data_IF_085095970168
#
_entry.id   IF_085095970168
#
_cell.length_a   1.000
_cell.length_b   1.000
_cell.length_c   1.000
_cell.angle_alpha   90.00
_cell.angle_beta   90.00
_cell.angle_gamma   90.00
#
_symmetry.space_group_name_H-M   'P 1'
#
loop_
_entity.id
_entity.type
_entity.pdbx_description
1 polymer ?
#
# COMPACT_ATOMS: atom_id res chain seq x y z
N UNK A 1 65.01 4.15 12.08
CA UNK A 1 66.98 3.61 11.06
C UNK A 1 66.91 3.68 9.78
N UNK A 2 66.65 4.21 8.75
CA UNK A 2 67.03 3.63 7.02
C UNK A 2 68.19 3.23 7.72
N UNK A 3 68.40 2.55 5.93
CA UNK A 3 68.24 2.46 4.93
C UNK A 3 68.51 0.73 3.88
N UNK A 4 67.20 1.06 2.94
CA UNK A 4 67.81 0.98 1.56
C UNK A 4 68.43 -0.53 1.29
N UNK A 5 68.27 -0.79 -0.25
CA UNK A 5 68.19 -0.36 -1.73
C UNK A 5 67.69 -1.17 -2.57
N UNK A 6 66.96 -0.65 -3.72
CA UNK A 6 67.24 -0.97 -5.18
C UNK A 6 67.18 -2.19 -5.64
N UNK A 7 66.33 -2.06 -7.16
CA UNK A 7 65.56 -1.00 -8.16
C UNK A 7 65.17 -1.95 -9.29
N UNK A 8 64.05 -2.29 -10.11
CA UNK A 8 64.00 -1.39 -11.49
C UNK A 8 64.85 -1.55 -12.26
N UNK A 9 64.48 -2.14 -13.69
CA UNK A 9 63.36 -1.99 -14.44
C UNK A 9 63.83 -2.40 -15.82
N UNK A 10 63.54 -3.55 -16.94
CA UNK A 10 62.38 -2.87 -17.64
C UNK A 10 63.26 -2.35 -19.42
N UNK A 11 62.94 -3.14 -20.53
CA UNK A 11 63.41 -2.77 -22.00
C UNK A 11 64.62 -3.36 -22.40
N UNK A 12 64.16 -4.06 -24.19
CA UNK A 12 62.97 -4.06 -24.92
C UNK A 12 63.89 -4.51 -26.30
N UNK A 13 62.58 -5.19 -27.67
CA UNK A 13 62.71 -5.05 -28.64
C UNK A 13 64.04 -5.27 -28.88
N UNK A 14 64.22 -5.85 -30.50
CA UNK A 14 63.21 -6.51 -31.82
C UNK A 14 64.05 -6.91 -33.04
N UNK A 15 63.67 -7.55 -33.88
CA UNK A 15 64.01 -7.60 -35.18
C UNK A 15 65.23 -8.32 -35.64
N UNK A 16 65.22 -9.53 -36.87
CA UNK A 16 65.07 -9.98 -37.99
C UNK A 16 65.19 -10.39 -39.05
N UNK A 17 64.57 -11.18 -39.98
CA UNK A 17 64.88 -11.48 -41.56
C UNK A 17 66.40 -12.79 -41.50
N UNK A 18 65.60 -13.76 -42.34
CA UNK A 18 65.16 -13.96 -43.55
C UNK A 18 65.25 -15.54 -44.29
N UNK A 19 64.64 -15.54 -45.72
CA UNK A 19 64.27 -16.69 -46.18
C UNK A 19 64.93 -17.32 -47.13
N UNK A 20 64.22 -18.32 -47.51
CA UNK A 20 63.85 -18.98 -48.67
C UNK A 20 64.13 -20.54 -49.12
N UNK A 21 63.05 -21.61 -49.73
CA UNK A 21 63.09 -22.48 -50.69
C UNK A 21 63.72 -23.40 -51.54
N UNK A 22 63.56 -24.55 -51.52
CA UNK A 22 62.80 -25.38 -53.04
C UNK A 22 62.78 -26.73 -52.43
N UNK A 23 61.45 -26.84 -53.40
CA UNK A 23 61.07 -28.68 -53.89
C UNK A 23 60.81 -29.74 -53.06
N UNK A 24 60.66 -30.96 -53.19
CA UNK A 24 59.29 -31.19 -54.74
C UNK A 24 58.61 -31.97 -54.01
N UNK A 25 57.54 -32.69 -55.15
CA UNK A 25 56.20 -33.10 -54.77
C UNK A 25 56.01 -34.99 -54.68
N UNK A 26 55.45 -35.21 -53.82
CA UNK A 26 54.65 -36.81 -55.09
C UNK A 26 53.55 -37.53 -53.68
N UNK A 27 52.43 -37.76 -54.58
CA UNK A 27 51.15 -38.62 -54.25
C UNK A 27 51.35 -39.37 -53.01
N UNK A 28 49.94 -39.37 -52.18
CA UNK A 28 49.90 -40.85 -51.37
C UNK A 28 48.79 -41.71 -52.50
N UNK A 29 48.75 -43.19 -51.97
CA UNK A 29 47.49 -43.44 -51.65
C UNK A 29 47.48 -44.56 -50.45
N UNK A 30 46.26 -44.28 -49.98
CA UNK A 30 45.23 -45.27 -49.12
C UNK A 30 45.57 -46.18 -47.72
N UNK A 31 45.46 -45.71 -46.72
CA UNK A 31 44.86 -47.10 -45.85
C UNK A 31 43.67 -46.66 -45.07
N UNK A 32 42.52 -47.29 -45.09
CA UNK A 32 41.63 -47.25 -44.43
C UNK A 32 41.23 -46.86 -43.06
N UNK A 33 39.70 -46.45 -42.77
CA UNK A 33 39.74 -44.76 -41.52
C UNK A 33 39.74 -45.75 -39.72
N UNK A 34 40.21 -45.24 -39.16
CA UNK A 34 40.11 -45.67 -37.88
C UNK A 34 38.94 -44.63 -37.09
N UNK A 35 37.76 -45.45 -36.56
CA UNK A 35 36.82 -44.66 -35.94
C UNK A 35 37.28 -43.99 -34.95
N UNK A 36 37.17 -42.56 -35.47
CA UNK A 36 37.69 -41.52 -33.88
C UNK A 36 36.32 -41.58 -33.33
N UNK A 37 36.49 -42.01 -32.04
CA UNK A 37 35.52 -41.73 -30.93
C UNK A 37 35.70 -40.40 -30.42
N UNK A 38 34.36 -39.91 -31.18
CA UNK A 38 33.82 -38.78 -30.24
C UNK A 38 33.82 -39.03 -29.03
N UNK A 39 34.79 -38.83 -28.25
CA UNK A 39 34.08 -38.59 -26.45
C UNK A 39 33.67 -37.23 -26.78
N UNK A 40 32.04 -37.89 -26.28
CA UNK A 40 31.18 -36.41 -25.87
C UNK A 40 31.73 -36.43 -24.64
N UNK A 41 32.46 -35.38 -24.40
CA UNK A 41 32.68 -34.34 -23.22
C UNK A 41 31.09 -34.00 -22.75
N UNK A 42 30.66 -34.36 -22.24
CA UNK A 42 29.44 -33.15 -21.92
C UNK A 42 29.57 -32.27 -21.01
N UNK A 43 29.30 -31.12 -21.89
CA UNK A 43 29.47 -29.96 -21.54
C UNK A 43 28.62 -29.66 -19.74
N UNK A 44 29.23 -29.52 -19.13
CA UNK A 44 28.44 -29.32 -18.10
C UNK A 44 28.34 -27.70 -18.18
N UNK A 45 26.96 -27.66 -18.20
CA UNK A 45 26.19 -26.76 -18.36
C UNK A 45 26.37 -25.74 -17.27
N UNK A 46 27.25 -24.80 -16.96
CA UNK A 46 27.49 -23.85 -15.95
C UNK A 46 27.22 -21.94 -16.62
N UNK A 47 26.00 -21.82 -15.29
CA UNK A 47 25.19 -20.52 -15.56
C UNK A 47 26.13 -19.96 -13.99
N UNK A 48 26.23 -18.15 -14.31
CA UNK A 48 26.61 -17.56 -13.10
C UNK A 48 25.73 -16.51 -12.83
N UNK A 49 25.07 -16.48 -11.86
CA UNK A 49 24.18 -15.31 -11.35
C UNK A 49 24.51 -14.88 -9.66
N UNK A 50 24.67 -13.28 -10.43
CA UNK A 50 25.05 -12.66 -8.69
C UNK A 50 23.45 -12.22 -8.23
N UNK A 51 23.58 -12.56 -6.78
CA UNK A 51 22.43 -11.65 -6.33
C UNK A 51 22.92 -10.58 -4.88
N UNK A 52 22.58 -9.38 -5.57
CA UNK A 52 22.67 -8.24 -4.80
C UNK A 52 21.15 -7.60 -3.65
N UNK A 53 21.66 -7.74 -2.59
CA UNK A 53 20.34 -7.42 -1.68
C UNK A 53 20.51 -5.66 -1.64
N UNK A 54 21.38 -4.79 -2.45
CA UNK A 54 21.53 -3.06 -2.59
C UNK A 54 20.79 -2.66 -3.38
N UNK A 55 20.06 -2.89 -4.05
CA UNK A 55 19.54 -2.24 -5.35
C UNK A 55 18.37 -1.27 -5.05
N UNK A 56 18.76 -0.26 -5.26
CA UNK A 56 17.88 1.06 -5.05
C UNK A 56 17.94 1.41 -3.82
N UNK A 57 19.08 0.96 -2.91
CA UNK A 57 19.16 1.18 -1.54
C UNK A 57 19.43 3.06 -1.53
N UNK A 58 18.44 3.92 -0.45
CA UNK A 58 19.08 5.08 -0.81
C UNK A 58 19.49 5.36 0.63
N UNK A 59 20.31 4.68 1.79
CA UNK A 59 21.23 4.49 2.65
C UNK A 59 22.54 3.79 2.92
N UNK A 60 23.14 3.56 3.17
CA UNK A 60 24.88 3.08 2.93
C UNK A 60 24.33 1.47 3.03
N UNK A 61 23.79 0.98 2.11
CA UNK A 61 23.73 -0.59 2.11
C UNK A 61 24.93 -1.33 1.65
N UNK A 62 25.54 -2.22 2.60
CA UNK A 62 26.73 -2.65 3.00
C UNK A 62 26.72 -4.17 2.73
N UNK A 63 25.85 -5.08 2.23
CA UNK A 63 25.97 -6.25 1.82
C UNK A 63 26.58 -7.05 0.79
N UNK A 64 27.43 -7.85 0.79
CA UNK A 64 28.23 -8.69 -0.21
C UNK A 64 27.78 -9.07 -1.21
N UNK A 65 28.05 -8.70 -2.56
CA UNK A 65 27.47 -9.09 -3.90
C UNK A 65 27.42 -10.83 -3.66
N UNK A 66 26.73 -11.81 -3.87
CA UNK A 66 26.98 -13.02 -3.86
C UNK A 66 26.55 -13.73 -5.01
N UNK A 67 27.97 -14.35 -4.95
CA UNK A 67 28.10 -14.83 -6.68
C UNK A 67 27.77 -16.39 -6.66
N UNK A 68 27.06 -16.59 -7.25
CA UNK A 68 26.65 -18.57 -7.55
C UNK A 68 26.57 -18.89 -8.93
N UNK A 69 27.71 -20.16 -9.06
CA UNK A 69 27.49 -21.12 -9.78
C UNK A 69 26.94 -21.68 -9.71
N UNK A 70 25.69 -22.16 -10.73
CA UNK A 70 24.55 -22.80 -11.27
C UNK A 70 25.36 -23.71 -12.27
N UNK A 71 24.99 -25.24 -11.72
CA UNK A 71 25.71 -26.03 -12.44
C UNK A 71 24.36 -27.49 -12.51
N UNK A 72 24.77 -28.16 -13.54
CA UNK A 72 23.50 -29.58 -13.87
C UNK A 72 23.75 -29.82 -14.97
N UNK A 73 22.81 -30.92 -15.33
CA UNK A 73 22.24 -31.46 -16.44
C UNK A 73 21.06 -31.24 -17.02
N UNK A 74 20.02 -31.09 -16.46
CA UNK A 74 18.65 -31.02 -16.87
C UNK A 74 18.08 -29.44 -15.86
N UNK A 75 18.64 -29.26 -14.80
CA UNK A 75 18.44 -28.01 -13.76
C UNK A 75 19.67 -27.67 -13.04
N UNK A 76 20.21 -26.67 -13.78
CA UNK A 76 21.21 -25.93 -13.47
C UNK A 76 20.80 -25.75 -11.27
N UNK A 77 21.66 -26.05 -10.37
CA UNK A 77 21.43 -25.69 -9.14
C UNK A 77 22.59 -24.88 -8.54
N UNK A 78 22.38 -23.67 -7.87
CA UNK A 78 23.01 -22.94 -7.13
C UNK A 78 23.60 -23.46 -5.90
N UNK A 79 24.64 -23.17 -4.58
CA UNK A 79 24.34 -23.75 -3.38
C UNK A 79 23.70 -22.55 -2.72
N UNK A 80 22.89 -22.97 -1.89
CA UNK A 80 21.80 -21.78 -1.31
C UNK A 80 23.09 -21.04 -0.14
N UNK A 81 22.56 -19.83 0.09
CA UNK A 81 23.23 -18.48 0.73
C UNK A 81 22.49 -18.07 1.29
N UNK A 82 22.49 -16.94 2.64
CA UNK A 82 22.09 -16.22 2.82
C UNK A 82 22.71 -14.55 3.05
N UNK A 83 21.71 -13.68 2.72
CA UNK A 83 21.77 -12.02 2.33
C UNK A 83 21.41 -11.64 3.67
N UNK A 84 23.08 -10.98 3.98
CA UNK A 84 22.84 -10.70 5.34
C UNK A 84 22.12 -9.22 5.82
N UNK A 85 22.04 -8.66 7.25
CA UNK A 85 21.41 -7.99 7.68
C UNK A 85 21.57 -6.46 6.84
N UNK A 86 22.80 -6.45 6.17
CA UNK A 86 22.80 -4.72 4.97
C UNK A 86 22.11 -4.67 4.29
N UNK A 87 21.55 -6.19 3.51
CA UNK A 87 20.42 -6.37 2.28
C UNK A 87 19.08 -5.08 2.49
N UNK A 88 19.21 -3.95 2.22
CA UNK A 88 18.22 -3.30 2.76
C UNK A 88 17.16 -2.09 1.39
N UNK A 89 18.06 -2.61 0.36
CA UNK A 89 17.25 -2.49 -0.93
C UNK A 89 16.51 -3.30 -1.35
N UNK A 90 16.22 -3.55 -2.84
CA UNK A 90 15.35 -4.52 -3.38
C UNK A 90 16.56 -5.58 -4.28
N UNK A 91 16.23 -6.62 -4.56
CA UNK A 91 17.25 -7.50 -4.99
C UNK A 91 17.32 -7.83 -6.17
N UNK A 92 18.63 -7.59 -6.49
CA UNK A 92 19.19 -7.62 -8.21
C UNK A 92 19.18 -9.02 -8.64
N UNK A 93 18.77 -10.13 -9.05
CA UNK A 93 19.45 -11.34 -9.84
C UNK A 93 20.05 -11.02 -11.40
N UNK A 94 21.69 -10.99 -11.49
CA UNK A 94 22.34 -10.30 -12.48
C UNK A 94 22.63 -11.95 -12.96
N UNK A 95 22.98 -12.15 -14.79
CA UNK A 95 23.24 -13.08 -14.86
C UNK A 95 24.79 -12.35 -15.39
N UNK A 96 25.83 -13.45 -15.03
CA UNK A 96 27.47 -12.80 -15.23
C UNK A 96 27.76 -13.83 -16.63
N UNK A 97 27.14 -14.73 -17.01
CA UNK A 97 27.17 -15.40 -18.15
C UNK A 97 26.81 -14.67 -19.44
N UNK A 98 27.81 -14.98 -20.74
CA UNK A 98 26.45 -14.88 -21.68
C UNK A 98 25.29 -15.62 -22.22
N UNK A 99 24.31 -14.82 -22.88
CA UNK A 99 22.93 -15.24 -22.04
C UNK A 99 21.68 -14.35 -21.86
N UNK A 100 20.53 -14.54 -21.70
CA UNK A 100 19.57 -13.93 -21.02
C UNK A 100 19.02 -14.46 -19.91
N UNK A 101 18.21 -14.09 -18.93
CA UNK A 101 17.04 -14.54 -18.34
C UNK A 101 15.79 -14.46 -19.19
N UNK A 102 15.48 -15.96 -19.69
CA UNK A 102 13.99 -15.74 -20.61
C UNK A 102 13.16 -15.71 -19.40
N UNK A 103 12.84 -16.10 -18.63
CA UNK A 103 11.61 -16.27 -17.39
C UNK A 103 12.50 -15.91 -15.98
N UNK A 104 12.09 -15.51 -15.07
CA UNK A 104 12.29 -15.01 -13.46
C UNK A 104 11.10 -15.31 -12.85
N UNK A 105 10.90 -16.37 -12.32
CA UNK A 105 10.23 -16.68 -10.79
C UNK A 105 10.51 -16.78 -9.45
N UNK A 106 10.62 -15.76 -8.79
CA UNK A 106 11.33 -16.17 -7.44
C UNK A 106 9.58 -16.20 -6.57
N UNK A 107 9.71 -17.45 -5.41
CA UNK A 107 8.54 -17.30 -4.83
C UNK A 107 8.96 -17.25 -3.21
N UNK A 108 8.48 -16.98 -2.08
CA UNK A 108 8.62 -17.33 -0.64
C UNK A 108 8.08 -18.81 0.05
N UNK A 109 8.50 -19.02 0.79
CA UNK A 109 8.16 -19.98 1.88
C UNK A 109 6.74 -21.09 1.58
N UNK A 110 6.32 -19.23 0.80
CA UNK A 110 4.24 -19.92 0.73
C UNK A 110 4.44 -20.21 -0.36
N UNK A 111 4.70 -19.95 -1.08
CA UNK A 111 4.62 -19.92 -2.88
C UNK A 111 4.37 -19.18 -3.68
N UNK A 112 4.14 -17.69 -2.58
CA UNK A 112 3.38 -16.35 -3.23
C UNK A 112 4.64 -15.81 -4.00
N UNK A 113 4.39 -15.67 -5.19
CA UNK A 113 5.47 -14.78 -5.88
C UNK A 113 6.05 -13.50 -5.50
N UNK A 114 6.91 -13.62 -5.92
CA UNK A 114 7.44 -11.95 -5.21
C UNK A 114 7.26 -11.01 -6.84
N UNK A 115 7.03 -9.74 -6.40
CA UNK A 115 6.87 -9.05 -7.74
C UNK A 115 7.92 -8.19 -7.81
N UNK A 116 8.40 -8.06 -9.25
CA UNK A 116 9.53 -7.42 -10.04
C UNK A 116 10.00 -7.57 -11.22
N UNK A 117 10.39 -6.69 -12.06
CA UNK A 117 10.56 -6.14 -12.79
C UNK A 117 12.40 -7.12 -13.76
N UNK A 118 12.16 -7.59 -14.73
CA UNK A 118 13.49 -7.50 -15.11
C UNK A 118 13.90 -6.29 -16.16
N UNK A 119 15.48 -6.15 -16.64
CA UNK A 119 15.76 -4.85 -17.36
C UNK A 119 15.40 -5.35 -18.94
N UNK A 120 15.73 -4.19 -19.89
CA UNK A 120 15.27 -4.22 -21.16
C UNK A 120 16.19 -5.40 -22.36
N UNK A 121 17.19 -5.47 -21.64
CA UNK A 121 18.49 -6.24 -22.20
C UNK A 121 18.08 -7.77 -21.68
N UNK A 122 17.25 -8.11 -20.67
CA UNK A 122 17.13 -9.40 -19.57
C UNK A 122 17.95 -10.30 -19.01
N UNK A 123 19.11 -9.35 -18.88
CA UNK A 123 20.16 -9.94 -18.16
C UNK A 123 19.98 -9.57 -15.97
N UNK A 124 19.23 -9.02 -15.92
CA UNK A 124 19.01 -9.02 -14.70
C UNK A 124 17.17 -8.60 -14.22
N UNK A 125 16.50 -9.02 -13.12
CA UNK A 125 15.72 -8.90 -12.90
C UNK A 125 15.62 -7.88 -11.09
N UNK A 126 15.12 -7.55 -11.19
CA UNK A 126 14.95 -6.71 -9.71
C UNK A 126 13.25 -6.48 -9.14
N UNK A 127 13.84 -7.21 -7.81
CA UNK A 127 12.55 -7.12 -6.73
C UNK A 127 11.55 -5.71 -6.69
N UNK A 128 10.56 -5.66 -7.10
CA UNK A 128 9.85 -4.40 -6.46
C UNK A 128 9.64 -3.92 -5.17
N UNK A 129 10.00 -4.48 -4.05
CA UNK A 129 10.48 -4.19 -2.64
C UNK A 129 11.15 -4.72 -2.22
N UNK A 130 12.12 -4.33 -1.09
CA UNK A 130 13.05 -4.73 -0.06
C UNK A 130 12.70 -6.05 0.18
N UNK A 131 13.00 -7.56 0.55
CA UNK A 131 12.72 -8.65 0.90
C UNK A 131 12.62 -8.71 2.27
N UNK A 132 11.40 -9.05 3.20
CA UNK A 132 11.22 -9.42 4.51
C UNK A 132 12.03 -10.22 5.09
N UNK A 133 12.55 -9.72 6.03
CA UNK A 133 13.60 -10.75 7.00
C UNK A 133 13.70 -12.07 7.31
N UNK A 134 14.61 -12.78 7.59
CA UNK A 134 13.87 -13.90 8.02
C UNK A 134 13.55 -15.23 7.19
N UNK A 135 13.42 -14.69 5.68
CA UNK A 135 12.29 -15.17 5.00
C UNK A 135 13.57 -16.12 3.74
N UNK A 136 12.81 -17.27 3.16
CA UNK A 136 13.51 -18.20 2.39
C UNK A 136 12.83 -17.90 1.26
N UNK A 137 13.74 -18.41 0.05
CA UNK A 137 13.10 -17.66 -1.59
C UNK A 137 14.04 -18.59 -2.35
N UNK A 138 12.69 -19.29 -3.21
CA UNK A 138 13.44 -19.64 -4.35
C UNK A 138 13.13 -19.16 -5.79
N UNK A 139 14.34 -18.86 -6.43
CA UNK A 139 14.31 -18.12 -7.80
C UNK A 139 14.29 -19.21 -8.44
N UNK A 140 12.98 -19.45 -9.46
CA UNK A 140 13.20 -20.45 -10.62
C UNK A 140 13.30 -19.19 -11.68
N UNK A 141 14.71 -19.93 -12.91
CA UNK A 141 14.96 -19.09 -13.96
C UNK A 141 15.37 -19.66 -14.82
N UNK A 142 14.84 -19.47 -15.78
CA UNK A 142 15.19 -19.85 -17.63
C UNK A 142 16.12 -19.04 -18.02
N UNK A 143 17.33 -19.47 -18.35
CA UNK A 143 18.85 -18.88 -18.53
C UNK A 143 18.64 -19.66 -20.18
N UNK A 144 18.53 -18.71 -21.20
CA UNK A 144 18.92 -19.21 -22.82
C UNK A 144 20.10 -18.53 -23.21
N UNK A 145 20.87 -19.20 -23.86
CA UNK A 145 22.53 -18.65 -24.67
C UNK A 145 23.71 -19.26 -23.46
N UNK A 146 23.40 -19.76 -22.46
CA UNK A 146 24.61 -20.64 -21.72
C UNK A 146 24.60 -21.87 -22.32
N UNK A 147 25.76 -22.66 -22.32
CA UNK A 147 26.36 -23.44 -22.87
C UNK A 147 25.29 -24.41 -23.86
N UNK A 148 24.26 -23.61 -24.79
CA UNK A 148 23.64 -24.61 -25.33
C UNK A 148 22.34 -24.95 -25.69
N UNK A 149 21.59 -23.97 -25.29
CA UNK A 149 20.28 -23.53 -25.28
C UNK A 149 19.50 -23.24 -23.82
N UNK A 150 18.41 -23.18 -24.01
CA UNK A 150 17.33 -22.24 -22.53
C UNK A 150 17.77 -23.96 -21.43
N UNK A 151 18.23 -23.58 -20.22
CA UNK A 151 18.31 -24.48 -18.87
C UNK A 151 17.42 -23.51 -18.19
N UNK A 152 17.39 -25.04 -17.24
CA UNK A 152 16.29 -24.32 -16.29
C UNK A 152 17.19 -24.34 -15.08
N UNK A 153 16.95 -22.92 -14.14
CA UNK A 153 17.71 -22.82 -13.32
C UNK A 153 17.36 -22.75 -11.79
N UNK A 154 17.32 -23.00 -10.72
CA UNK A 154 17.00 -22.90 -9.27
C UNK A 154 17.96 -22.17 -8.49
N UNK A 155 17.76 -21.29 -7.91
CA UNK A 155 18.64 -20.13 -6.86
C UNK A 155 18.08 -20.72 -5.74
N UNK A 156 18.12 -20.91 -4.50
CA UNK A 156 17.29 -20.87 -3.16
C UNK A 156 18.59 -19.71 -2.54
N UNK A 157 17.86 -19.21 -1.32
CA UNK A 157 18.58 -17.86 -0.74
C UNK A 157 17.43 -17.37 0.50
N UNK A 158 18.22 -16.82 1.44
CA UNK A 158 17.36 -16.50 2.53
C UNK A 158 17.85 -15.06 3.21
N UNK A 159 16.87 -14.64 3.95
CA UNK A 159 17.82 -12.95 4.47
C UNK A 159 17.96 -13.22 5.72
N UNK A 160 18.96 -12.63 6.27
CA UNK A 160 19.06 -12.59 7.45
C UNK A 160 17.80 -12.14 8.57
N UNK A 161 17.34 -13.02 10.01
CA UNK A 161 16.54 -12.52 10.47
C UNK A 161 16.72 -11.10 11.40
N UNK A 162 15.72 -10.45 10.97
CA UNK A 162 15.63 -9.18 11.94
C UNK A 162 16.12 -9.17 13.17
N UNK A 163 16.74 -8.34 13.62
CA UNK A 163 17.66 -8.14 14.91
C UNK A 163 16.69 -8.54 16.28
N UNK A 164 17.10 -8.93 17.03
CA UNK A 164 16.15 -8.98 18.33
C UNK A 164 15.43 -7.95 18.97
N UNK A 165 14.58 -6.87 19.19
CA UNK A 165 14.03 -5.92 19.54
C UNK A 165 12.33 -6.05 19.35
N UNK A 166 11.97 -4.49 19.59
CA UNK A 166 10.92 -4.57 19.32
C UNK A 166 9.97 -3.98 17.78
N UNK A 167 9.12 -4.72 17.54
CA UNK A 167 8.25 -4.80 15.70
C UNK A 167 7.04 -3.79 16.07
N UNK A 168 7.30 -3.43 14.65
CA UNK A 168 5.98 -2.26 14.13
C UNK A 168 4.72 -3.28 13.83
N UNK A 169 3.45 -2.96 14.83
CA UNK A 169 2.40 -3.81 14.63
C UNK A 169 1.39 -2.74 14.01
N UNK A 170 0.15 -3.22 13.63
CA UNK A 170 -0.71 -2.62 13.07
C UNK A 170 -2.23 -3.04 14.24
N UNK A 171 -2.77 -2.46 14.43
CA UNK A 171 -4.40 -3.02 14.95
C UNK A 171 -5.12 -2.39 13.81
N UNK A 172 -6.21 -3.06 12.89
CA UNK A 172 -7.02 -2.74 12.04
C UNK A 172 -8.25 -2.68 13.01
N UNK A 173 -8.55 -1.17 12.02
CA UNK A 173 -10.31 -1.33 12.82
C UNK A 173 -11.17 -1.06 11.19
N UNK A 174 -12.71 -1.30 11.35
CA UNK A 174 -13.06 -1.68 12.47
C UNK A 174 -13.17 -2.52 13.11
N UNK A 175 -13.07 -2.83 15.21
CA UNK A 175 -12.55 -3.91 15.60
C UNK A 175 -13.08 -5.56 15.84
N UNK A 176 -14.03 -5.28 15.65
CA UNK A 176 -15.18 -6.65 15.43
C UNK A 176 -15.92 -7.09 14.36
N UNK A 177 -14.84 -6.53 13.33
CA UNK A 177 -15.33 -7.66 11.90
C UNK A 177 -16.79 -7.07 11.65
N UNK A 178 -17.91 -7.89 11.10
CA UNK A 178 -19.49 -7.65 10.95
C UNK A 178 -19.51 -6.88 9.51
N UNK A 179 -21.12 -6.48 9.76
CA UNK A 179 -21.76 -5.71 9.01
C UNK A 179 -21.48 -3.81 9.19
N UNK A 180 -20.98 -3.29 8.38
CA UNK A 180 -20.91 -1.67 8.82
C UNK A 180 -21.53 -0.82 7.49
N UNK A 181 -22.14 -0.15 7.52
CA UNK A 181 -22.52 1.07 6.79
C UNK A 181 -21.08 1.41 5.69
N UNK A 182 -21.43 2.22 4.22
CA UNK A 182 -20.77 2.22 3.22
C UNK A 182 -19.88 3.08 3.53
N UNK A 183 -20.19 3.97 4.75
CA UNK A 183 -19.03 5.07 4.47
C UNK A 183 -17.70 5.03 5.93
N UNK A 184 -18.33 3.47 5.67
CA UNK A 184 -16.78 3.13 7.79
C UNK A 184 -15.59 3.13 6.96
N UNK A 185 -14.59 3.93 7.49
CA UNK A 185 -13.19 3.74 6.94
C UNK A 185 -12.64 2.69 7.20
N UNK A 186 -11.85 2.48 6.89
CA UNK A 186 -10.72 1.01 7.27
C UNK A 186 -9.57 1.94 8.39
N UNK A 187 -9.49 1.99 9.23
CA UNK A 187 -8.57 2.68 10.06
C UNK A 187 -7.23 1.70 10.39
N UNK A 188 -5.78 1.77 11.15
CA UNK A 188 -4.50 1.50 11.13
C UNK A 188 -3.87 2.25 12.13
N UNK A 189 -3.96 1.63 13.25
CA UNK A 189 -3.02 1.68 14.41
C UNK A 189 -1.75 1.40 14.52
N UNK A 190 -0.68 2.13 14.81
CA UNK A 190 0.38 1.89 14.71
C UNK A 190 0.99 1.60 16.00
N UNK A 191 1.49 0.49 16.85
CA UNK A 191 2.31 0.48 17.77
C UNK A 191 3.48 0.95 18.35
N UNK A 192 4.03 1.86 17.28
CA UNK A 192 5.20 2.84 17.04
C UNK A 192 4.82 4.12 16.07
N UNK A 193 5.00 5.16 16.35
CA UNK A 193 4.80 6.32 15.75
C UNK A 193 5.87 6.27 14.21
N UNK A 194 5.64 6.73 13.26
CA UNK A 194 6.16 7.02 11.99
C UNK A 194 6.22 8.60 11.65
N UNK A 195 7.00 9.50 12.37
CA UNK A 195 7.04 10.76 11.98
C UNK A 195 6.70 11.33 10.22
N UNK A 196 6.36 12.42 10.18
CA UNK A 196 6.13 13.10 8.56
C UNK A 196 7.56 13.29 7.95
N UNK A 197 8.23 13.72 8.87
CA UNK A 197 9.97 13.20 7.96
C UNK A 197 10.65 12.26 7.68
N UNK A 198 9.92 10.80 8.32
CA UNK A 198 10.69 9.46 8.21
C UNK A 198 9.95 8.90 6.71
N UNK A 199 9.87 10.10 5.83
CA UNK A 199 9.12 9.62 4.16
C UNK A 199 9.46 8.49 3.89
N UNK A 200 10.43 7.84 3.70
CA UNK A 200 10.67 6.32 3.26
C UNK A 200 10.17 5.19 4.35
N UNK A 201 10.09 5.45 5.68
CA UNK A 201 9.44 4.65 6.62
C UNK A 201 8.05 4.89 6.40
N UNK A 202 7.36 5.95 6.12
CA UNK A 202 5.50 5.96 6.11
C UNK A 202 5.42 5.40 4.79
N UNK A 203 6.66 5.21 3.58
CA UNK A 203 5.78 4.84 2.47
C UNK A 203 6.43 3.05 2.59
N UNK A 204 7.80 2.42 3.15
CA UNK A 204 7.35 1.51 3.70
C UNK A 204 6.50 0.78 4.32
N UNK A 205 5.44 1.41 5.06
CA UNK A 205 4.38 0.82 5.94
C UNK A 205 3.31 1.17 5.19
N UNK A 206 3.16 2.39 4.52
CA UNK A 206 1.94 2.04 3.46
C UNK A 206 1.60 1.05 2.55
N UNK A 207 3.22 1.01 1.93
CA UNK A 207 3.21 0.05 0.71
C UNK A 207 2.90 -1.38 1.57
N UNK A 208 3.34 -1.79 2.67
CA UNK A 208 2.37 -3.43 3.52
C UNK A 208 1.30 -3.41 3.80
N UNK A 209 0.63 -1.88 3.66
CA UNK A 209 -0.78 -2.30 3.95
C UNK A 209 -1.96 -2.72 2.93
N UNK A 210 -2.88 -3.22 2.66
CA UNK A 210 -3.10 -4.26 2.08
C UNK A 210 -4.25 -3.92 2.18
N UNK A 211 -5.66 -3.08 1.07
CA UNK A 211 -6.70 -3.41 1.20
C UNK A 211 -7.54 -3.65 -0.24
N UNK A 212 -8.54 -4.80 -0.29
CA UNK A 212 -9.10 -5.67 -1.28
C UNK A 212 -10.44 -5.36 -0.84
N UNK A 213 -11.24 -5.29 -1.75
CA UNK A 213 -12.95 -4.99 -1.95
C UNK A 213 -13.14 -5.97 -2.67
N UNK A 214 -14.47 -6.66 -2.72
CA UNK A 214 -15.43 -7.26 -3.46
C UNK A 214 -16.80 -6.86 -3.37
N UNK A 215 -17.23 -5.82 -4.62
CA UNK A 215 -16.48 -5.46 -5.86
C UNK A 215 -15.60 -4.72 -5.33
N UNK A 216 -14.44 -4.63 -6.08
CA UNK A 216 -13.47 -3.87 -6.20
C UNK A 216 -13.63 -2.55 -6.57
N UNK A 217 -13.08 -1.58 -5.78
CA UNK A 217 -12.85 -0.14 -5.85
C UNK A 217 -11.86 0.32 -5.43
N UNK A 218 -11.03 1.26 -6.30
CA UNK A 218 -9.91 1.61 -5.77
C UNK A 218 -10.10 3.12 -4.41
N UNK A 219 -8.69 2.61 -3.66
CA UNK A 219 -8.76 3.18 -2.38
C UNK A 219 -7.16 3.92 -2.34
N UNK A 220 -7.27 4.31 -1.49
CA UNK A 220 -6.20 5.12 -0.79
C UNK A 220 -6.03 5.44 0.87
N UNK A 221 -4.68 5.21 1.44
CA UNK A 221 -4.11 5.69 2.47
C UNK A 221 -4.35 7.33 2.78
N UNK A 222 -4.31 7.11 4.14
CA UNK A 222 -4.24 8.93 4.53
C UNK A 222 -3.83 8.82 6.05
N UNK A 223 -2.18 9.21 6.18
CA UNK A 223 -1.70 9.43 7.69
C UNK A 223 -2.25 10.87 8.44
N UNK A 224 -3.23 9.98 8.68
CA UNK A 224 -3.89 11.16 10.30
C UNK A 224 -3.28 11.85 11.22
N UNK A 225 -1.87 10.91 11.42
CA UNK A 225 -0.94 11.36 12.38
C UNK A 225 0.30 10.64 12.34
N UNK A 226 1.62 10.63 13.25
CA UNK A 226 2.18 9.39 13.30
C UNK A 226 1.98 7.67 13.33
N UNK A 227 0.80 8.04 14.38
CA UNK A 227 0.34 6.39 14.88
C UNK A 227 -0.76 5.64 14.01
N UNK A 228 -1.87 7.00 13.41
CA UNK A 228 -2.81 6.61 12.62
C UNK A 228 -3.06 6.55 11.68
N UNK A 229 -3.58 5.83 10.22
CA UNK A 229 -3.95 6.19 9.38
C UNK A 229 -5.60 5.40 8.70
N UNK A 230 -5.95 6.09 8.00
CA UNK A 230 -7.14 5.65 7.42
C UNK A 230 -7.28 5.56 6.18
N UNK A 231 -8.54 4.42 5.72
CA UNK A 231 -8.39 4.30 4.58
C UNK A 231 -9.60 4.59 3.65
N UNK A 232 -10.11 4.88 2.78
CA UNK A 232 -11.16 5.20 1.85
C UNK A 232 -11.14 4.32 0.54
N UNK A 233 -12.38 4.16 -0.54
CA UNK A 233 -12.32 4.47 -1.66
C UNK A 233 -12.65 6.03 -1.97
N UNK A 234 -12.71 5.95 -2.79
CA UNK A 234 -13.04 7.01 -3.69
C UNK A 234 -13.76 8.47 -3.03
N UNK A 235 -14.92 6.79 -3.65
CA UNK A 235 -16.37 7.68 -3.42
C UNK A 235 -16.97 6.30 -2.13
N UNK A 236 -17.86 6.47 -1.55
CA UNK A 236 -18.69 5.15 -0.38
C UNK A 236 -18.34 3.75 -1.11
N UNK A 237 -18.02 2.75 0.09
CA UNK A 237 -17.74 1.03 -0.49
C UNK A 237 -18.82 1.18 -1.20
N UNK A 238 -18.72 -0.10 -2.51
CA UNK A 238 -20.37 -0.39 -2.67
C UNK A 238 -21.13 -1.07 -1.77
N UNK A 239 -22.24 -1.08 -1.69
CA UNK A 239 -23.13 -1.98 -0.96
C UNK A 239 -22.99 -3.74 -1.12
N UNK A 240 -23.23 -3.83 -0.08
CA UNK A 240 -23.14 -5.50 0.03
C UNK A 240 -21.90 -5.82 -0.39
N UNK A 241 -20.70 -5.52 -0.57
CA UNK A 241 -19.34 -5.36 -0.14
C UNK A 241 -18.56 -6.20 0.51
N UNK A 242 -17.53 -7.08 0.29
CA UNK A 242 -16.59 -7.85 1.22
C UNK A 242 -15.11 -6.98 1.44
N UNK A 243 -14.88 -6.95 2.30
CA UNK A 243 -13.57 -6.01 2.45
C UNK A 243 -12.35 -6.44 3.55
N UNK A 244 -11.71 -7.25 2.57
CA UNK A 244 -10.05 -7.50 3.67
C UNK A 244 -9.26 -6.54 3.75
N UNK A 245 -9.04 -6.48 4.42
CA UNK A 245 -7.14 -6.14 5.31
C UNK A 245 -6.43 -6.45 5.81
N UNK A 246 -4.89 -6.54 5.35
CA UNK A 246 -3.93 -7.03 6.27
C UNK A 246 -2.88 -6.02 5.96
N UNK A 247 -1.78 -7.12 6.67
CA UNK A 247 -0.59 -6.46 6.75
C UNK A 247 0.62 -6.95 6.41
N UNK A 248 1.83 -6.68 5.50
CA UNK A 248 2.83 -7.23 5.04
C UNK A 248 3.84 -6.88 5.52
N UNK A 249 3.69 -6.23 6.87
CA UNK A 249 5.09 -5.86 7.89
C UNK A 249 6.07 -6.57 7.64
N UNK A 250 5.18 -7.78 8.31
CA UNK A 250 6.26 -9.02 9.13
C UNK A 250 7.48 -9.05 8.41
N UNK A 251 8.58 -8.92 9.07
CA UNK A 251 9.92 -8.51 8.63
C UNK A 251 10.45 -7.62 7.63
N UNK A 252 9.17 -6.67 7.59
CA UNK A 252 9.65 -5.21 6.36
C UNK A 252 10.20 -4.63 7.25
N UNK A 253 11.41 -3.52 6.16
CA UNK A 253 12.16 -3.09 7.17
C UNK A 253 11.30 -2.16 6.75
N UNK A 254 11.19 -0.84 7.91
CA UNK A 254 10.75 0.06 7.97
C UNK A 254 12.11 1.46 8.47
N UNK A 255 12.83 1.43 9.14
CA UNK A 255 13.33 2.40 9.39
C UNK A 255 14.23 2.85 10.70
N UNK A 256 15.98 2.97 10.58
CA UNK A 256 16.82 2.86 11.74
C UNK A 256 16.85 1.48 12.75
N UNK A 257 16.63 0.21 11.70
CA UNK A 257 16.73 -0.95 12.17
C UNK A 257 15.49 -1.65 12.80
N UNK A 258 14.38 -0.24 12.98
CA UNK A 258 12.78 -1.17 13.29
C UNK A 258 12.37 -2.25 11.58
N UNK A 259 11.99 -3.39 12.59
CA UNK A 259 10.91 -4.14 11.60
C UNK A 259 9.81 -4.38 11.93
N UNK A 260 8.32 -4.49 11.06
CA UNK A 260 7.47 -4.70 10.84
C UNK A 260 7.43 -6.35 11.57
N UNK A 261 6.12 -6.43 12.53
CA UNK A 261 5.95 -7.66 12.81
C UNK A 261 4.43 -7.71 12.12
N UNK A 262 4.45 -9.48 12.67
CA UNK A 262 2.91 -9.71 12.39
C UNK A 262 1.65 -9.34 13.17
N UNK A 263 0.34 -8.69 12.14
CA UNK A 263 -0.50 -8.06 12.62
C UNK A 263 -1.93 -8.75 12.03
N UNK A 264 -2.58 -8.80 13.07
CA UNK A 264 -4.15 -9.64 12.55
C UNK A 264 -5.20 -8.75 11.30
N UNK A 265 -5.39 -9.67 10.61
CA UNK A 265 -6.05 -9.53 9.26
C UNK A 265 -7.69 -8.78 9.70
N UNK A 266 -7.97 -8.24 9.00
CA UNK A 266 -9.46 -7.17 9.78
C UNK A 266 -10.23 -7.89 7.95
N UNK A 267 -11.51 -8.68 8.16
CA UNK A 267 -12.33 -8.40 7.62
C UNK A 267 -13.93 -8.18 7.85
N UNK A 268 -14.49 -7.12 6.80
CA UNK A 268 -15.99 -7.31 7.03
C UNK A 268 -16.57 -6.46 5.68
N UNK A 269 -18.43 -6.68 6.18
CA UNK A 269 -18.77 -6.68 5.14
C UNK A 269 -19.70 -4.96 5.24
N UNK A 270 -19.95 -4.62 4.27
CA UNK A 270 -21.01 -3.78 3.78
C UNK A 270 -22.52 -4.00 4.26
N UNK A 271 -23.26 -2.99 4.28
CA UNK A 271 -24.48 -3.29 4.10
C UNK A 271 -25.15 -2.80 3.29
N UNK A 272 -26.72 -2.89 2.81
CA UNK A 272 -27.00 -1.84 2.41
C UNK A 272 -26.70 -0.08 2.50
N UNK A 273 -26.72 0.63 1.70
CA UNK A 273 -26.39 1.87 2.03
C UNK A 273 -27.64 3.19 2.41
N UNK A 274 -27.29 3.48 3.47
CA UNK A 274 -28.25 3.90 4.29
C UNK A 274 -27.55 5.44 4.11
N UNK A 275 -28.22 6.46 3.77
CA UNK A 275 -28.19 8.04 3.87
C UNK A 275 -29.29 8.99 4.61
N UNK A 276 -28.66 9.68 5.45
CA UNK A 276 -29.53 10.49 6.27
C UNK A 276 -29.42 11.79 6.25
N UNK A 277 -29.95 12.80 5.12
CA UNK A 277 -29.56 13.99 4.91
C UNK A 277 -31.08 14.54 5.81
N UNK A 278 -29.95 15.34 6.79
CA UNK A 278 -30.61 16.25 7.37
C UNK A 278 -30.53 17.74 6.84
N UNK A 279 -31.35 18.42 6.43
CA UNK A 279 -31.72 19.54 5.88
C UNK A 279 -31.92 20.38 6.96
N UNK A 280 -31.36 21.28 7.35
CA UNK A 280 -31.41 22.53 8.49
C UNK A 280 -32.24 23.47 8.31
N UNK A 281 -32.36 24.05 7.22
CA UNK A 281 -33.39 24.94 6.75
C UNK A 281 -34.84 24.02 5.97
N UNK A 282 -35.14 22.94 6.17
CA UNK A 282 -36.25 22.87 5.87
C UNK A 282 -36.94 21.72 7.10
N UNK A 283 -36.12 21.94 8.05
CA UNK A 283 -36.39 21.25 9.29
C UNK A 283 -36.68 19.77 9.37
N UNK A 284 -36.26 18.79 8.23
CA UNK A 284 -36.20 17.59 7.76
C UNK A 284 -35.08 16.74 7.68
N UNK A 285 -35.34 15.68 8.02
CA UNK A 285 -34.36 14.49 7.64
C UNK A 285 -34.75 14.14 6.39
N UNK A 286 -34.17 13.05 5.45
CA UNK A 286 -34.82 12.27 4.54
C UNK A 286 -34.00 11.02 4.21
N UNK A 287 -34.49 10.10 4.88
CA UNK A 287 -33.81 8.97 4.77
C UNK A 287 -33.75 7.92 3.59
N UNK A 288 -32.73 7.34 2.75
CA UNK A 288 -32.42 7.17 1.73
C UNK A 288 -31.65 5.43 2.12
N UNK A 289 -32.48 4.59 1.34
CA UNK A 289 -31.88 2.97 1.44
C UNK A 289 -31.57 3.02 0.02
N UNK A 290 -30.25 2.16 -0.66
CA UNK A 290 -29.66 2.14 -1.84
C UNK A 290 -30.10 2.99 -2.52
N UNK A 291 -30.15 4.67 -2.13
CA UNK A 291 -30.69 5.58 -3.28
C UNK A 291 -32.10 6.39 -3.60
N UNK A 292 -32.93 5.11 -3.13
CA UNK A 292 -34.50 5.33 -2.97
C UNK A 292 -34.63 5.93 -1.60
N UNK A 293 -36.11 6.29 -1.43
CA UNK A 293 -36.05 7.62 -0.41
C UNK A 293 -36.93 6.35 -0.08
N UNK A 294 -36.79 6.61 1.59
CA UNK A 294 -37.14 5.71 2.63
C UNK A 294 -38.63 6.16 3.68
N UNK A 295 -37.82 7.66 4.03
CA UNK A 295 -38.56 8.21 5.01
C UNK A 295 -38.38 9.81 5.10
N UNK A 296 -39.01 10.70 5.51
CA UNK A 296 -38.76 11.96 5.78
C UNK A 296 -39.32 12.35 6.80
N UNK A 297 -38.56 12.25 8.40
CA UNK A 297 -38.87 12.95 9.08
C UNK A 297 -38.67 14.54 9.48
N UNK A 298 -39.71 14.58 10.59
CA UNK A 298 -39.63 15.99 10.81
C UNK A 298 -38.08 16.01 12.31
N UNK A 299 -37.69 17.12 12.22
CA UNK A 299 -36.44 17.07 12.91
C UNK A 299 -36.17 18.52 13.53
N UNK A 300 -35.57 18.87 14.62
CA UNK A 300 -35.01 20.14 15.21
C UNK A 300 -33.70 19.92 15.10
N UNK A 301 -32.75 20.94 14.84
CA UNK A 301 -31.33 21.06 14.90
C UNK A 301 -30.28 21.75 16.03
N UNK A 302 -29.37 22.21 15.87
CA UNK A 302 -28.71 23.26 16.98
C UNK A 302 -29.41 24.80 16.90
N UNK A 303 -29.63 25.25 17.49
CA UNK A 303 -30.21 26.76 17.78
C UNK A 303 -29.15 27.67 17.63
N UNK A 304 -28.96 28.79 17.61
CA UNK A 304 -28.27 30.11 17.50
C UNK A 304 -26.91 29.68 18.57
N UNK A 305 -25.91 29.78 18.22
CA UNK A 305 -24.60 29.42 19.26
C UNK A 305 -24.51 27.96 19.39
N UNK A 306 -25.25 26.99 18.98
CA UNK A 306 -24.89 25.61 19.03
C UNK A 306 -25.43 24.51 17.66
N UNK A 307 -25.42 25.69 16.84
CA UNK A 307 -25.35 25.04 15.25
C UNK A 307 -24.83 24.09 15.00
N UNK A 308 -25.66 22.96 14.62
CA UNK A 308 -25.51 21.60 14.07
C UNK A 308 -24.02 21.11 13.03
N UNK A 309 -23.39 21.22 13.16
CA UNK A 309 -22.03 20.90 11.93
C UNK A 309 -22.43 20.54 10.63
N UNK A 310 -22.15 21.11 9.94
CA UNK A 310 -22.48 20.92 8.37
C UNK A 310 -21.72 19.86 7.61
N UNK A 311 -21.74 19.32 6.53
CA UNK A 311 -21.00 18.22 5.79
C UNK A 311 -21.93 16.72 6.51
N UNK A 312 -20.26 15.68 5.82
CA UNK A 312 -20.70 14.17 6.22
C UNK A 312 -20.19 13.64 7.34
N UNK A 313 -21.02 12.84 8.00
CA UNK A 313 -20.70 12.36 9.38
C UNK A 313 -20.79 10.59 9.29
N UNK A 314 -20.11 10.11 9.85
CA UNK A 314 -20.14 8.27 9.69
C UNK A 314 -20.80 7.99 11.11
N UNK A 315 -21.46 6.97 11.28
CA UNK A 315 -22.55 6.75 12.48
C UNK A 315 -21.32 6.01 12.72
N UNK A 316 -20.86 6.51 14.11
CA UNK A 316 -19.98 5.79 15.20
C UNK A 316 -20.26 5.05 16.22
N UNK A 317 -21.33 5.22 16.31
CA UNK A 317 -22.43 4.21 17.81
C UNK A 317 -23.52 4.52 17.51
N UNK A 318 -24.10 3.31 18.58
CA UNK A 318 -25.81 3.16 19.24
C UNK A 318 -26.36 2.64 20.05
N UNK A 319 -26.74 3.57 21.16
CA UNK A 319 -27.03 3.39 22.51
C UNK A 319 -28.91 3.89 22.75
N UNK A 320 -29.08 2.79 22.85
CA UNK A 320 -31.02 2.53 23.55
C UNK A 320 -31.19 3.96 24.67
N UNK A 321 -30.12 3.86 25.29
CA UNK A 321 -30.17 5.10 26.67
C UNK A 321 -28.96 5.75 26.82
N UNK A 322 -29.00 7.20 26.64
CA UNK A 322 -27.53 7.71 26.89
C UNK A 322 -28.10 9.35 28.00
N UNK A 323 -27.10 9.16 28.90
CA UNK A 323 -27.61 10.37 29.57
C UNK A 323 -25.96 11.40 28.66
N UNK A 324 -27.28 12.52 28.20
CA UNK A 324 -26.23 13.70 28.05
C UNK A 324 -26.34 14.85 28.99
N UNK A 325 -24.99 15.15 29.39
CA UNK A 325 -24.63 16.35 29.72
C UNK A 325 -24.18 17.44 29.30
N UNK A 326 -24.83 18.58 29.90
CA UNK A 326 -24.00 19.81 29.51
C UNK A 326 -22.44 20.13 29.60
N UNK A 327 -22.11 19.53 30.97
CA UNK A 327 -20.21 19.67 31.09
C UNK A 327 -19.92 18.40 30.52
N UNK A 328 -20.16 17.66 29.67
CA UNK A 328 -19.35 16.73 29.16
C UNK A 328 -18.82 17.80 27.42
N UNK A 329 -19.67 18.61 27.78
CA UNK A 329 -19.09 19.57 26.41
C UNK A 329 -19.22 20.88 26.48
N UNK A 330 -18.59 21.25 28.26
CA UNK A 330 -18.23 22.51 28.61
C UNK A 330 -19.14 23.40 29.02
N UNK A 331 -20.58 23.32 28.32
CA UNK A 331 -21.51 24.15 29.70
C UNK A 331 -21.40 23.98 30.83
N UNK A 332 -21.31 25.27 31.59
CA UNK A 332 -21.13 25.58 33.07
C UNK A 332 -22.30 25.07 33.58
N UNK A 333 -22.61 24.07 34.72
CA UNK A 333 -23.69 24.22 35.19
C UNK A 333 -24.42 25.23 36.04
N UNK A 334 -25.68 25.73 35.84
CA UNK A 334 -26.56 26.97 36.05
C UNK A 334 -26.31 27.51 35.13
N UNK A 335 -26.02 27.65 34.15
CA UNK A 335 -26.25 28.29 32.99
C UNK A 335 -27.65 27.66 32.73
N UNK A 336 -28.20 28.89 31.80
CA UNK A 336 -29.60 28.61 30.94
C UNK A 336 -29.57 28.10 29.80
N UNK A 337 -28.30 27.44 29.16
CA UNK A 337 -28.33 25.97 28.26
C UNK A 337 -27.78 24.70 29.05
N UNK A 338 -27.50 25.05 30.25
CA UNK A 338 -26.83 23.81 30.79
C UNK A 338 -28.22 22.89 30.97
N UNK A 339 -28.06 21.19 30.79
CA UNK A 339 -28.46 20.44 30.36
C UNK A 339 -27.79 18.64 31.19
N UNK A 340 -29.18 17.94 31.88
CA UNK A 340 -28.63 16.65 32.34
C UNK A 340 -30.15 15.94 31.73
N UNK A 341 -29.98 15.32 30.67
CA UNK A 341 -30.89 14.40 30.33
C UNK A 341 -30.58 12.84 30.13
N UNK A 342 -32.00 12.37 30.09
CA UNK A 342 -31.64 10.37 29.94
C UNK A 342 -32.43 10.84 28.49
N UNK A 343 -31.65 10.11 27.08
CA UNK A 343 -31.88 10.44 26.06
C UNK A 343 -32.22 8.65 25.11
N UNK A 344 -33.38 8.66 24.63
CA UNK A 344 -33.95 7.44 24.15
C UNK A 344 -33.17 7.53 22.49
N UNK A 345 -32.91 5.95 22.05
CA UNK A 345 -32.58 5.96 20.67
C UNK A 345 -31.74 6.79 20.01
N UNK A 346 -30.50 6.90 21.00
CA UNK A 346 -29.59 7.72 20.56
C UNK A 346 -28.69 7.23 19.43
N UNK A 347 -27.94 7.81 18.28
CA UNK A 347 -27.09 7.08 17.40
C UNK A 347 -26.27 8.63 17.28
N UNK A 348 -25.02 8.13 17.49
CA UNK A 348 -23.73 8.55 17.74
C UNK A 348 -22.97 9.15 16.24
N UNK A 349 -22.86 10.19 16.27
CA UNK A 349 -22.38 10.88 15.15
C UNK A 349 -20.77 11.77 15.04
N UNK A 350 -20.56 12.22 16.44
CA UNK A 350 -19.21 12.63 16.69
C UNK A 350 -18.54 12.59 17.96
N UNK A 351 -17.37 12.81 18.44
CA UNK A 351 -16.82 12.17 19.76
C UNK A 351 -17.20 13.38 20.39
N UNK A 352 -17.36 14.21 20.42
CA UNK A 352 -18.00 15.61 20.97
C UNK A 352 -19.40 15.78 21.24
N UNK A 353 -20.56 14.86 21.16
CA UNK A 353 -21.88 14.29 21.21
C UNK A 353 -22.49 15.07 20.71
N UNK A 354 -22.74 15.07 19.31
CA UNK A 354 -23.71 15.21 18.66
C UNK A 354 -24.62 13.51 18.20
N UNK A 355 -25.91 13.40 18.34
CA UNK A 355 -26.37 12.30 18.49
C UNK A 355 -27.70 12.88 17.09
N UNK A 356 -28.28 11.72 17.15
CA UNK A 356 -29.64 11.48 16.45
C UNK A 356 -30.31 10.89 17.11
N UNK A 357 -31.63 11.74 17.77
CA UNK A 357 -32.04 10.90 18.95
C UNK A 357 -33.76 11.37 19.22
N UNK A 358 -34.29 10.73 20.03
CA UNK A 358 -35.64 10.94 20.62
C UNK A 358 -35.74 12.10 21.37
N UNK A 359 -36.12 13.06 21.09
CA UNK A 359 -36.12 14.58 21.82
C UNK A 359 -38.02 14.93 22.18
N UNK A 360 -38.72 14.50 22.86
CA UNK A 360 -40.21 14.41 23.41
C UNK A 360 -40.27 15.20 23.50
N UNK A 361 -39.78 16.56 24.31
CA UNK A 361 -39.72 17.73 25.09
C UNK A 361 -39.70 18.66 23.79
N UNK A 362 -39.43 18.55 21.72
CA UNK A 362 -39.33 19.51 21.42
C UNK A 362 -40.49 19.21 20.16
N UNK A 363 -41.47 18.56 20.65
CA UNK A 363 -42.09 18.32 19.15
C UNK A 363 -42.82 19.41 18.38
N UNK A 364 -43.02 20.68 19.25
CA UNK A 364 -43.76 21.48 18.69
C UNK A 364 -42.77 22.17 17.99
N UNK A 365 -41.05 22.15 18.05
CA UNK A 365 -40.01 22.68 17.07
C UNK A 365 -39.82 21.47 15.94
N UNK A 366 -39.84 20.72 15.90
CA UNK A 366 -39.60 19.59 15.19
C UNK A 366 -40.65 20.05 13.50
N UNK A 367 -39.71 19.87 12.81
CA UNK A 367 -40.23 20.43 11.31
C UNK A 367 -40.53 22.13 11.21
N UNK A 368 -40.13 23.09 11.93
CA UNK A 368 -40.19 24.25 12.18
C UNK A 368 -38.93 24.95 12.95
N UNK A 369 -38.65 24.78 13.92
CA UNK A 369 -37.31 25.72 14.58
C UNK A 369 -36.50 24.64 14.94
N UNK A 370 -35.16 25.47 15.05
CA UNK A 370 -33.47 24.79 15.61
C UNK A 370 -33.57 25.07 17.07
N UNK A 371 -33.86 24.11 18.08
CA UNK A 371 -33.96 24.34 19.54
C UNK A 371 -32.77 23.45 20.30
N UNK A 372 -31.89 22.73 19.77
CA UNK A 372 -31.10 21.76 20.30
C UNK A 372 -29.68 22.67 20.43
N UNK A 373 -28.83 21.76 21.38
CA UNK A 373 -27.60 22.12 21.28
C UNK A 373 -26.39 21.50 20.15
N UNK A 374 -27.07 21.30 19.31
CA UNK A 374 -26.99 20.50 18.07
C UNK A 374 -26.99 19.06 17.75
N UNK A 375 -27.58 18.58 18.53
CA UNK A 375 -28.27 17.13 17.91
C UNK A 375 -29.13 17.03 16.98
N UNK A 376 -29.48 16.05 16.10
CA UNK A 376 -30.41 16.25 15.30
C UNK A 376 -32.15 15.72 16.57
N UNK A 377 -32.95 16.18 16.76
CA UNK A 377 -33.83 15.68 17.45
C UNK A 377 -35.23 15.55 16.90
N UNK A 378 -35.95 14.54 16.92
CA UNK A 378 -37.02 14.18 16.37
C UNK A 378 -37.59 13.44 16.95
N UNK A 379 -39.44 13.05 17.00
CA UNK A 379 -40.09 12.30 17.79
C UNK A 379 -39.41 10.82 17.93
N UNK A 380 -40.40 10.77 19.37
CA UNK A 380 -39.63 9.07 19.91
C UNK A 380 -39.56 8.12 19.05
N UNK A 381 -40.59 7.84 18.31
CA UNK A 381 -41.20 7.21 17.29
C UNK A 381 -40.01 7.09 15.95
N UNK A 382 -39.87 8.15 15.54
CA UNK A 382 -38.98 8.42 14.10
C UNK A 382 -37.24 8.04 14.98
N UNK A 383 -37.08 8.41 15.63
CA UNK A 383 -36.11 8.00 16.90
C UNK A 383 -35.62 6.57 16.56
N UNK A 384 -36.61 5.63 17.12
CA UNK A 384 -36.44 4.71 17.49
C UNK A 384 -36.56 3.51 15.90
N UNK A 385 -37.25 4.14 14.68
CA UNK A 385 -37.19 3.72 13.72
C UNK A 385 -35.72 3.93 13.06
N UNK A 386 -35.49 4.65 13.21
CA UNK A 386 -33.72 5.75 12.63
C UNK A 386 -33.19 4.66 13.47
N UNK A 387 -33.35 4.57 14.64
CA UNK A 387 -32.23 3.47 15.59
C UNK A 387 -32.25 2.04 14.67
N UNK A 388 -33.10 1.43 14.68
CA UNK A 388 -33.29 0.15 13.87
C UNK A 388 -33.16 0.35 12.49
N UNK A 389 -33.08 1.12 11.93
CA UNK A 389 -32.40 1.19 10.44
C UNK A 389 -31.11 1.70 10.25
N UNK A 390 -30.68 2.28 10.71
CA UNK A 390 -29.28 2.97 10.87
C UNK A 390 -27.96 1.72 11.83
N UNK A 391 -27.13 1.67 11.33
CA UNK A 391 -26.10 0.87 11.51
C UNK A 391 -24.69 1.66 11.66
N UNK A 392 -23.76 1.16 12.33
CA UNK A 392 -22.41 2.19 12.29
C UNK A 392 -21.47 1.92 10.74
N UNK A 393 -20.94 2.94 10.48
CA UNK A 393 -20.66 3.58 9.06
C UNK A 393 -21.84 4.19 8.30
N UNK A 394 -22.59 3.79 8.69
CA UNK A 394 -23.34 4.59 7.58
C UNK A 394 -23.88 6.07 7.99
N UNK A 395 -24.14 6.51 6.85
CA UNK A 395 -24.08 8.17 7.02
C UNK A 395 -25.22 9.46 7.25
N UNK A 396 -24.79 10.01 7.72
CA UNK A 396 -25.39 11.59 7.78
C UNK A 396 -24.77 12.79 7.58
N UNK A 397 -25.72 13.17 6.28
CA UNK A 397 -25.27 14.20 5.94
C UNK A 397 -25.89 15.33 6.26
N UNK A 398 -25.44 16.56 6.40
CA UNK A 398 -26.15 18.04 7.38
C UNK A 398 -25.68 18.78 6.10
N UNK A 399 -27.08 19.42 5.71
CA UNK A 399 -26.86 20.05 4.64
C UNK A 399 -27.65 21.77 4.67
N UNK A 400 -27.63 22.81 4.06
CA UNK A 400 -28.12 24.52 4.15
C UNK A 400 -28.77 24.72 5.56
N UNK A 401 -27.09 24.47 6.53
CA UNK A 401 -26.94 25.04 7.79
C UNK A 401 -25.74 26.26 8.08
N UNK A 402 -25.83 26.50 8.95
CA UNK A 402 -24.76 27.60 9.14
C UNK A 402 -23.78 27.46 10.12
N UNK A 403 -24.14 25.81 10.28
CA UNK A 403 -23.42 25.19 11.59
C UNK A 403 -21.79 25.45 11.10
N UNK A 404 -20.54 24.92 11.83
CA UNK A 404 -19.11 24.98 11.46
C UNK A 404 -19.09 23.58 10.62
N UNK A 405 -18.36 23.13 9.51
CA UNK A 405 -18.03 22.62 8.84
C UNK A 405 -17.97 21.19 9.70
N UNK A 406 -18.01 19.76 9.55
CA UNK A 406 -17.67 18.49 10.13
C UNK A 406 -16.28 18.47 10.19
N UNK A 407 -14.92 18.33 11.09
CA UNK A 407 -13.75 18.21 10.78
C UNK A 407 -13.16 16.96 10.83
N UNK A 408 -12.20 16.59 9.31
CA UNK A 408 -11.83 15.08 9.16
C UNK A 408 -11.39 14.49 10.13
N UNK A 409 -10.74 14.76 11.04
CA UNK A 409 -10.40 13.43 12.05
C UNK A 409 -10.50 13.77 13.44
N UNK A 410 -10.50 14.70 14.28
CA UNK A 410 -10.79 15.22 15.43
C UNK A 410 -11.91 14.91 16.20
N UNK A 411 -12.69 14.06 15.37
CA UNK A 411 -14.31 14.34 16.26
C UNK A 411 -15.28 13.29 15.34
N UNK A 412 -14.74 11.97 15.24
CA UNK A 412 -15.37 11.26 14.63
C UNK A 412 -14.97 11.08 13.22
N UNK A 413 -15.43 10.22 12.29
CA UNK A 413 -14.93 10.08 10.89
C UNK A 413 -15.70 11.26 9.86
N UNK A 414 -15.04 12.22 9.54
CA UNK A 414 -15.12 13.21 8.76
C UNK A 414 -14.36 13.10 7.48
N UNK A 415 -13.70 11.83 7.30
CA UNK A 415 -13.19 11.59 6.26
C UNK A 415 -13.95 11.82 4.60
N UNK A 416 -14.93 11.57 4.56
CA UNK A 416 -15.69 12.33 3.25
C UNK A 416 -15.91 13.54 3.44
N UNK A 417 -15.02 14.74 4.02
CA UNK A 417 -15.37 16.10 4.15
C UNK A 417 -13.83 16.27 3.40
N UNK A 418 -13.27 15.17 2.97
CA UNK A 418 -12.19 15.77 2.40
C UNK A 418 -12.81 15.47 0.49
N UNK A 419 -11.84 16.44 0.01
CA UNK A 419 -11.77 16.11 -1.80
C UNK A 419 -11.27 14.88 -1.90
N UNK A 420 -11.40 13.81 -3.12
CA UNK A 420 -10.58 13.11 -3.35
C UNK A 420 -9.06 13.49 -3.84
N UNK A 421 -8.87 14.47 -4.43
CA UNK A 421 -7.68 15.04 -4.55
C UNK A 421 -6.76 15.62 -3.04
N UNK A 422 -7.43 16.04 -1.90
CA UNK A 422 -6.96 16.60 -0.73
C UNK A 422 -6.20 14.96 -0.09
N UNK A 423 -7.56 13.96 -0.09
CA UNK A 423 -7.30 12.60 0.52
C UNK A 423 -6.20 12.18 0.24
N UNK A 424 -5.42 12.23 -1.36
CA UNK A 424 -4.30 11.50 -1.68
C UNK A 424 -3.37 12.31 -1.49
N UNK A 425 -3.28 13.89 -0.82
CA UNK A 425 -2.50 14.37 -0.08
C UNK A 425 -1.60 13.61 1.14
N UNK A 426 -2.54 13.28 1.39
CA UNK A 426 -2.48 12.57 2.68
C UNK A 426 -1.39 10.88 2.77
N UNK A 427 -1.55 10.18 1.41
CA UNK A 427 -0.75 9.76 1.21
C UNK A 427 0.89 9.92 1.03
N UNK A 428 1.49 8.74 1.29
CA UNK A 428 3.18 8.59 0.95
C UNK A 428 3.30 8.00 -0.25
N UNK A 429 2.70 7.86 -0.90
CA UNK A 429 2.72 7.24 -2.33
C UNK A 429 2.19 7.97 -3.30
N UNK A 430 1.29 8.81 -2.71
CA UNK A 430 0.47 9.86 -4.35
C UNK A 430 1.67 11.00 -4.22
N UNK A 431 3.06 11.38 -4.00
CA UNK A 431 4.21 12.03 -3.77
C UNK A 431 4.39 11.41 -5.27
N UNK A 432 4.88 10.26 -5.06
CA UNK A 432 5.58 9.51 -6.71
C UNK A 432 5.08 9.42 -7.99
N UNK A 433 3.59 9.55 -7.55
CA UNK A 433 2.92 9.70 -9.20
C UNK A 433 2.89 11.10 -9.66
N UNK A 434 3.17 11.91 -8.55
CA UNK A 434 3.49 13.62 -9.27
C UNK A 434 4.98 13.79 -9.95
N UNK A 435 5.40 13.54 -8.97
CA UNK A 435 7.23 13.43 -9.43
C UNK A 435 7.67 12.60 -10.85
N UNK A 436 7.01 11.35 -11.17
CA UNK A 436 7.12 10.54 -12.39
C UNK A 436 6.07 11.22 -13.27
N UNK A 437 4.80 11.91 -13.11
CA UNK A 437 4.53 13.11 -13.95
C UNK A 437 5.58 13.72 -14.50
N UNK A 438 5.81 14.83 -13.82
CA UNK A 438 6.93 15.52 -14.19
C UNK A 438 8.05 15.32 -14.74
N UNK A 439 8.24 14.24 -14.66
CA UNK A 439 10.24 13.45 -15.19
C UNK A 439 9.51 12.95 -16.31
N UNK A 440 8.40 13.17 -16.89
CA UNK A 440 7.55 13.01 -18.32
C UNK A 440 7.67 14.00 -19.08
N UNK A 441 8.47 15.58 -19.68
CA UNK A 441 7.79 16.21 -20.11
C UNK A 441 7.73 15.76 -21.22
N UNK A 442 6.46 16.65 -22.23
CA UNK A 442 5.97 16.71 -23.02
C UNK A 442 7.27 16.23 -25.18
N UNK A 443 6.85 14.94 -25.14
CA UNK A 443 7.83 14.44 -26.76
C UNK A 443 7.06 15.74 -27.12
N UNK A 444 7.88 16.50 -27.61
CA UNK A 444 7.58 17.34 -28.89
C UNK A 444 7.10 16.42 -30.43
N UNK A 445 5.29 16.89 -30.16
CA UNK A 445 5.16 15.78 -31.65
C UNK A 445 5.99 16.75 -33.10
N UNK A 446 6.10 15.73 -33.73
CA UNK A 446 6.94 15.85 -35.21
C UNK A 446 6.16 17.11 -36.23
N UNK A 447 5.48 17.96 -36.12
CA UNK A 447 5.13 18.77 -37.05
C UNK A 447 4.60 18.00 -38.31
N UNK A 448 3.80 17.60 -38.67
CA UNK A 448 2.97 17.69 -39.67
C UNK A 448 3.30 18.29 -41.07
N UNK A 449 3.75 18.01 -42.08
CA UNK A 449 4.12 18.65 -43.25
C UNK A 449 2.60 18.95 -43.75
N UNK A 450 2.93 20.28 -44.87
CA UNK A 450 1.78 20.85 -45.26
C UNK A 450 1.55 19.77 -46.63
N UNK A 451 0.35 19.50 -46.67
CA UNK A 451 -0.51 19.35 -48.24
C UNK A 451 -1.57 20.30 -48.74
N UNK A 452 -1.62 20.90 -49.44
CA UNK A 452 -1.89 22.00 -49.64
C UNK A 452 -3.16 21.22 -50.62
N UNK A 453 -4.71 21.72 -51.18
CA UNK A 453 -4.84 21.49 -52.32
C UNK A 453 -5.52 23.59 -52.31
N UNK A 454 -5.38 24.03 -53.52
CA UNK A 454 -6.20 24.64 -54.89
C UNK A 454 -7.61 24.29 -54.11
N UNK A 455 -8.42 25.42 -53.64
CA UNK A 455 -9.57 26.01 -53.97
C UNK A 455 -10.04 26.97 -53.17
#
# INVERSE_FOLDING_TARGET
MSPRRYAQGWGALSLAVGAVLVSTAAQSPDRAPAREQRADAARDSTAVVSVDGCAGATALCSDPLHTVALGGDRVLTGRPFTLGPGASGSVELALRTPGVLADVNVTDQRGRRIAGAQNADRTRWTSALPLPAGARYAARLVVDGAAGGPHRARLDFRTDPAPAGERLTVAFGPEHGGTYGVGMPVTAELSHPVPADASEARRAVERALQVRSEPHVEGSWYWVDSTTLHYRPRTYWPARATVHVHSGLDGARIDGGLYGGPSRPLSFTTGSRIEAVTDVSAHAMTVFRDGELLRNLPVTTGKAGYRTRGGIKVVLGKEPLVRMRGDSIGLKRGSTDFYDLKVHWATRVTWSGEYLHAAPWSLDSQGSEDVSHGCTGMSTEDAAWLFHTVREGDLVRVVNGYGKPMTPFDNGFGDWNLSWPEWLRGSALARDAADTADATGPASRPAAGALDPTL
#
